data_IF_978370742801
#
_entry.id   IF_978370742801
#
_cell.length_a   1.000
_cell.length_b   1.000
_cell.length_c   1.000
_cell.angle_alpha   90.00
_cell.angle_beta   90.00
_cell.angle_gamma   90.00
#
_symmetry.space_group_name_H-M   'P 1'
#
loop_
_entity.id
_entity.type
_entity.pdbx_description
1 polymer ?
#
# COMPACT_ATOMS: atom_id res chain seq x y z
N UNK A 1 -40.49 4.95 -13.31
CA UNK A 1 -39.33 5.36 -12.16
C UNK A 1 -38.57 4.92 -11.19
N UNK A 2 -39.45 3.96 -10.68
CA UNK A 2 -38.42 3.35 -9.67
C UNK A 2 -37.50 2.69 -9.70
N UNK A 3 -38.15 1.73 -11.14
CA UNK A 3 -36.85 0.64 -11.26
C UNK A 3 -35.11 1.65 -11.95
N UNK A 4 -35.08 3.10 -12.25
CA UNK A 4 -34.09 3.29 -12.41
C UNK A 4 -33.15 4.03 -11.82
N UNK A 5 -33.97 4.52 -10.31
CA UNK A 5 -33.36 4.76 -8.70
C UNK A 5 -32.38 2.90 -8.46
N UNK A 6 -33.38 2.17 -8.55
CA UNK A 6 -32.75 1.25 -7.72
C UNK A 6 -31.31 0.88 -8.69
N UNK A 7 -30.89 1.02 -10.07
CA UNK A 7 -30.02 0.81 -10.79
C UNK A 7 -29.10 2.04 -10.15
N UNK A 8 -29.08 3.20 -10.44
CA UNK A 8 -28.29 3.98 -10.17
C UNK A 8 -27.89 3.55 -8.93
N UNK A 9 -28.59 3.60 -7.55
CA UNK A 9 -28.13 3.38 -6.25
C UNK A 9 -26.79 1.86 -6.24
N UNK A 10 -27.65 1.51 -6.88
CA UNK A 10 -26.45 -0.15 -7.41
C UNK A 10 -25.52 0.44 -7.88
N UNK A 11 -24.50 1.16 -8.46
CA UNK A 11 -23.85 1.46 -9.71
C UNK A 11 -22.92 2.29 -8.46
N UNK A 12 -23.47 3.57 -7.61
CA UNK A 12 -23.27 4.05 -6.70
C UNK A 12 -22.36 2.98 -5.76
N UNK A 13 -23.45 1.63 -5.40
CA UNK A 13 -22.80 0.64 -4.57
C UNK A 13 -21.39 0.35 -4.66
N UNK A 14 -21.36 -0.19 -5.94
CA UNK A 14 -20.52 -0.83 -6.63
C UNK A 14 -19.28 0.06 -6.45
N UNK A 15 -19.12 1.04 -7.36
CA UNK A 15 -18.38 2.32 -7.39
C UNK A 15 -17.37 2.63 -5.70
N UNK A 16 -18.40 2.65 -5.05
CA UNK A 16 -18.01 3.03 -3.37
C UNK A 16 -17.02 1.95 -3.40
N UNK A 17 -17.84 0.87 -3.39
CA UNK A 17 -17.33 -0.75 -2.46
C UNK A 17 -15.86 -0.66 -3.06
N UNK A 18 -15.83 -0.26 -4.59
CA UNK A 18 -14.14 -0.78 -5.14
C UNK A 18 -13.18 0.36 -4.66
N UNK A 19 -13.89 1.80 -4.35
CA UNK A 19 -12.64 3.06 -3.40
C UNK A 19 -12.30 2.34 -2.00
N UNK A 20 -13.21 0.96 -1.37
CA UNK A 20 -12.87 0.85 -0.42
C UNK A 20 -11.48 -0.47 -0.65
N UNK A 21 -11.67 -1.05 -1.67
CA UNK A 21 -10.38 -2.01 -1.56
C UNK A 21 -9.26 -1.37 -1.91
N UNK A 22 -9.15 0.09 -3.08
CA UNK A 22 -8.13 0.49 -3.92
C UNK A 22 -6.93 0.30 -2.48
N UNK A 23 -5.41 0.28 -2.43
CA UNK A 23 -4.36 0.29 -1.80
C UNK A 23 -3.79 1.86 -2.30
N UNK A 24 -4.63 3.11 -1.59
CA UNK A 24 -4.11 4.12 -2.12
C UNK A 24 -2.25 4.58 -1.75
N UNK A 25 -1.15 4.47 -2.08
CA UNK A 25 0.17 4.69 -1.80
C UNK A 25 0.05 6.42 -1.92
N UNK A 26 0.21 6.89 -0.87
CA UNK A 26 0.77 8.09 -0.75
C UNK A 26 1.47 8.61 -2.48
N UNK A 27 1.63 9.78 -3.18
CA UNK A 27 2.20 10.31 -4.14
C UNK A 27 3.80 10.79 -3.42
N UNK A 28 3.32 11.57 -2.38
CA UNK A 28 4.81 12.55 -1.89
C UNK A 28 4.50 12.40 -0.38
N UNK A 29 5.69 12.25 0.48
CA UNK A 29 5.20 12.71 2.02
C UNK A 29 6.72 12.90 2.61
N UNK A 30 6.54 13.81 3.42
CA UNK A 30 7.27 14.24 4.17
C UNK A 30 8.29 13.37 5.21
N UNK A 31 8.06 12.22 5.89
CA UNK A 31 8.41 11.47 6.08
C UNK A 31 8.52 9.56 5.31
N UNK A 32 9.43 9.16 5.36
CA UNK A 32 9.55 7.88 5.00
C UNK A 32 7.92 6.91 5.66
N UNK A 33 7.84 6.84 6.54
CA UNK A 33 6.52 6.25 7.72
C UNK A 33 5.35 6.45 6.95
N UNK A 34 5.51 8.13 6.57
CA UNK A 34 3.89 8.08 5.94
C UNK A 34 3.71 7.32 4.72
N UNK A 35 4.62 7.03 3.80
CA UNK A 35 4.69 6.43 2.71
C UNK A 35 4.00 5.12 3.13
N UNK A 36 3.36 4.33 4.61
CA UNK A 36 3.24 3.63 4.75
C UNK A 36 1.89 3.19 4.66
N UNK A 37 0.75 3.04 4.08
CA UNK A 37 -0.53 2.71 4.01
C UNK A 37 -1.54 2.69 4.96
N UNK A 38 -2.44 2.82 5.29
CA UNK A 38 -3.17 2.18 6.70
C UNK A 38 -3.41 0.83 6.40
N UNK A 39 -2.76 0.05 8.09
CA UNK A 39 -3.34 -1.62 7.80
C UNK A 39 -2.27 -2.06 7.43
N UNK A 40 -1.18 -1.39 7.32
CA UNK A 40 0.40 -1.92 7.31
C UNK A 40 1.32 -1.57 7.94
N UNK A 41 2.49 -2.18 7.91
CA UNK A 41 3.56 -2.25 9.00
C UNK A 41 4.79 -2.47 8.01
N UNK A 42 6.05 -1.69 8.66
CA UNK A 42 7.12 -1.93 8.40
C UNK A 42 7.87 -2.67 8.63
N UNK A 43 8.62 -3.65 7.89
CA UNK A 43 9.58 -4.61 8.24
C UNK A 43 11.08 -4.24 8.16
N UNK A 44 11.56 -3.44 7.10
CA UNK A 44 12.78 -2.91 7.16
C UNK A 44 12.42 -1.77 6.72
N UNK A 45 13.56 -0.59 6.89
CA UNK A 45 13.61 0.64 6.07
C UNK A 45 15.16 0.59 6.45
N UNK A 46 15.58 0.61 4.89
CA UNK A 46 17.40 0.70 4.79
C UNK A 46 17.50 2.40 3.59
N UNK A 47 18.23 2.85 4.50
CA UNK A 47 19.10 3.96 3.46
C UNK A 47 20.03 4.09 2.81
N UNK A 48 20.77 3.86 1.78
CA UNK A 48 21.43 4.08 0.93
C UNK A 48 21.64 4.56 -0.37
N UNK A 49 22.54 4.45 -1.05
CA UNK A 49 23.12 5.26 -2.86
C UNK A 49 22.79 3.48 -3.47
N UNK A 50 21.70 3.27 -4.01
CA UNK A 50 21.60 2.01 -4.56
C UNK A 50 21.49 1.96 -6.25
N UNK A 51 21.90 3.69 -6.55
CA UNK A 51 22.15 3.35 -8.43
C UNK A 51 23.76 4.32 -8.45
N UNK A 52 24.49 4.54 -7.32
CA UNK A 52 25.81 5.00 -7.03
C UNK A 52 25.68 6.88 -7.81
N UNK A 53 24.83 7.42 -7.48
CA UNK A 53 24.61 8.83 -8.04
C UNK A 53 24.91 9.71 -6.66
N UNK A 54 24.99 8.81 -5.43
CA UNK A 54 25.54 9.79 -4.66
C UNK A 54 24.19 11.06 -3.21
N UNK A 55 23.03 9.91 -3.83
CA UNK A 55 21.95 10.84 -3.76
C UNK A 55 21.28 9.38 -2.33
N UNK A 56 21.12 9.21 -1.48
CA UNK A 56 20.59 8.16 -0.47
C UNK A 56 19.11 8.04 -0.96
N UNK A 57 19.34 6.58 -1.54
CA UNK A 57 17.57 5.92 -1.72
C UNK A 57 17.28 5.22 -0.41
N UNK A 58 16.10 5.21 -0.61
CA UNK A 58 15.27 4.48 0.61
C UNK A 58 14.34 2.93 0.00
N UNK A 59 14.73 1.87 0.62
CA UNK A 59 14.20 0.36 0.07
C UNK A 59 13.17 0.38 1.36
N UNK A 60 12.17 0.31 1.18
CA UNK A 60 10.76 0.49 2.48
C UNK A 60 10.25 -1.27 2.31
N UNK A 61 10.73 -2.06 3.34
CA UNK A 61 9.49 -3.37 3.00
C UNK A 61 8.11 -3.45 4.13
N UNK A 62 7.09 -3.61 3.84
CA UNK A 62 6.07 -3.61 4.73
C UNK A 62 5.05 -4.71 4.26
N UNK A 63 4.21 -5.39 5.62
CA UNK A 63 3.49 -6.10 5.35
C UNK A 63 2.04 -5.60 5.85
N UNK A 64 1.07 -6.17 5.44
CA UNK A 64 -0.32 -6.09 5.94
C UNK A 64 -0.66 -6.40 7.52
N UNK A 65 -1.30 -5.68 7.98
CA UNK A 65 -1.08 -6.03 9.22
C UNK A 65 -3.07 -6.79 9.04
N UNK A 66 -2.86 -7.83 8.78
CA UNK A 66 -4.32 -8.86 9.20
C UNK A 66 -3.62 -9.70 9.86
N UNK A 67 -4.50 -10.53 11.07
CA UNK A 67 -4.78 -11.20 11.52
C UNK A 67 -4.07 -13.09 11.33
N UNK A 68 -4.71 -12.91 10.36
CA UNK A 68 -4.27 -14.23 9.27
C UNK A 68 -2.85 -14.61 9.23
N UNK A 69 -2.06 -13.77 8.68
CA UNK A 69 -0.56 -13.17 8.49
C UNK A 69 0.48 -13.58 9.81
N UNK A 70 -0.68 -13.41 11.04
CA UNK A 70 -0.17 -14.01 12.64
C UNK A 70 0.26 -15.08 12.93
N UNK A 71 -0.48 -16.15 12.01
CA UNK A 71 -0.14 -17.71 11.95
C UNK A 71 1.16 -17.78 10.93
N UNK A 72 1.94 -18.38 12.15
CA UNK A 72 3.46 -19.00 11.35
C UNK A 72 3.03 -20.14 10.75
N UNK A 73 2.97 -19.42 9.40
CA UNK A 73 2.58 -20.82 8.11
C UNK A 73 3.43 -20.63 7.19
N UNK A 74 4.32 -21.95 7.71
CA UNK A 74 5.70 -22.11 7.20
C UNK A 74 6.10 -22.57 5.86
N UNK A 75 4.96 -22.27 4.78
CA UNK A 75 4.56 -22.84 3.41
C UNK A 75 3.75 -22.30 2.03
N UNK A 76 3.14 -20.85 2.78
CA UNK A 76 2.72 -19.80 2.21
C UNK A 76 3.37 -18.28 2.01
N UNK A 77 3.82 -18.04 1.21
CA UNK A 77 4.21 -16.45 0.74
C UNK A 77 3.08 -15.61 1.44
N UNK A 78 4.07 -14.69 1.93
CA UNK A 78 3.42 -13.59 2.79
C UNK A 78 3.24 -12.18 2.08
N UNK A 79 2.02 -12.11 1.61
CA UNK A 79 2.26 -10.83 0.77
C UNK A 79 2.88 -9.97 1.24
N UNK A 80 4.27 -9.80 0.68
CA UNK A 80 5.03 -8.71 0.93
C UNK A 80 5.28 -7.71 -0.16
N UNK A 81 4.89 -6.43 0.10
CA UNK A 81 5.28 -5.76 -1.15
C UNK A 81 6.55 -4.79 -0.87
N UNK A 82 7.63 -4.83 -2.33
CA UNK A 82 8.59 -3.77 -1.81
C UNK A 82 7.99 -2.72 -2.56
N UNK A 83 8.86 -1.63 -1.55
CA UNK A 83 8.72 -0.30 -2.42
C UNK A 83 9.79 0.45 -2.76
N UNK A 84 10.62 0.98 -3.73
CA UNK A 84 11.71 1.44 -4.03
C UNK A 84 11.60 3.14 -3.86
N UNK A 85 11.66 4.33 -3.02
CA UNK A 85 11.38 5.17 -3.32
C UNK A 85 12.89 5.84 -3.59
N UNK A 86 12.95 6.51 -4.77
CA UNK A 86 13.82 7.56 -5.62
C UNK A 86 13.51 8.83 -5.05
N UNK A 87 14.08 9.84 -4.58
CA UNK A 87 14.07 10.82 -4.32
C UNK A 87 14.42 11.28 -5.83
N UNK A 88 13.55 11.72 -6.62
CA UNK A 88 14.37 12.35 -8.06
C UNK A 88 14.33 14.00 -7.65
N UNK A 89 16.00 14.47 -7.39
CA UNK A 89 15.73 15.83 -7.60
C UNK A 89 16.03 16.57 -8.87
#
# INVERSE_FOLDING_TARGET
MKKNFFVLSLILFIFYSFNLFALNFPKKADKIEDFIPKGWKSIIIKKGDLNKDKIDDVVLIIEKNDPKNFKKMRNHIKPVLRIIIQELY
#
